data_IF_590448065956
#
_entry.id   IF_590448065956
#
_cell.length_a   1.000
_cell.length_b   1.000
_cell.length_c   1.000
_cell.angle_alpha   90.00
_cell.angle_beta   90.00
_cell.angle_gamma   90.00
#
_symmetry.space_group_name_H-M   'P 1'
#
loop_
_entity.id
_entity.type
_entity.pdbx_description
1 polymer ?
#
# COMPACT_ATOMS: atom_id res chain seq x y z
N UNK A 1 5.33 41.72 37.62
CA UNK A 1 5.56 41.66 36.08
C UNK A 1 4.15 41.43 35.30
N UNK A 2 3.99 42.33 34.56
CA UNK A 2 3.06 42.60 33.42
C UNK A 2 3.41 41.23 32.58
N UNK A 3 2.42 40.56 32.21
CA UNK A 3 2.53 39.52 31.19
C UNK A 3 3.13 40.39 29.67
N UNK A 4 3.98 39.58 29.21
CA UNK A 4 4.29 40.20 27.80
C UNK A 4 2.89 40.30 26.73
N UNK A 5 2.07 39.63 27.04
CA UNK A 5 1.04 39.35 26.29
C UNK A 5 0.06 41.04 26.21
N UNK A 6 0.21 41.71 27.71
CA UNK A 6 -0.47 42.59 27.89
C UNK A 6 0.66 44.06 27.22
N UNK A 7 1.72 43.98 26.97
CA UNK A 7 2.47 45.28 26.77
C UNK A 7 2.55 45.22 24.92
N UNK A 8 2.51 43.71 24.58
CA UNK A 8 2.87 44.07 22.73
C UNK A 8 1.86 43.48 21.93
N UNK A 9 1.50 43.81 21.00
CA UNK A 9 0.90 43.34 19.97
C UNK A 9 1.10 41.96 19.51
N UNK A 10 0.34 41.26 19.07
CA UNK A 10 0.60 39.64 18.50
C UNK A 10 1.45 39.85 17.23
N UNK A 11 1.23 40.84 16.62
CA UNK A 11 1.90 40.86 15.12
C UNK A 11 3.59 41.98 15.70
N UNK A 12 3.65 42.38 16.68
CA UNK A 12 5.25 42.64 17.12
C UNK A 12 5.93 41.46 17.47
N UNK A 13 5.14 40.53 18.04
CA UNK A 13 5.39 39.16 19.19
C UNK A 13 5.54 37.96 17.63
N UNK A 14 5.12 38.22 16.80
CA UNK A 14 5.22 37.12 15.63
C UNK A 14 6.78 37.45 14.68
N UNK A 15 6.69 39.12 14.16
CA UNK A 15 8.17 39.53 13.44
C UNK A 15 9.26 39.24 14.12
N UNK A 16 8.98 39.48 16.01
CA UNK A 16 10.38 39.14 16.82
C UNK A 16 10.77 37.67 16.85
N UNK A 17 10.01 36.95 16.95
CA UNK A 17 10.25 35.66 16.76
C UNK A 17 11.00 35.15 15.60
N UNK A 18 10.01 35.46 14.33
CA UNK A 18 10.66 35.27 12.86
C UNK A 18 11.96 36.03 13.12
N UNK A 19 12.42 37.30 12.77
CA UNK A 19 13.44 37.56 13.14
C UNK A 19 14.88 36.94 13.98
N UNK A 20 14.01 36.72 15.60
CA UNK A 20 15.32 35.39 16.83
C UNK A 20 15.70 34.69 15.51
N UNK A 21 14.82 33.44 14.94
CA UNK A 21 15.19 32.38 14.10
C UNK A 21 16.07 32.41 13.05
N UNK A 22 15.99 33.68 12.35
CA UNK A 22 17.11 34.12 11.43
C UNK A 22 18.55 34.37 11.78
N UNK A 23 18.55 35.27 12.95
CA UNK A 23 19.53 35.60 13.63
C UNK A 23 20.52 34.25 14.20
N UNK A 24 19.61 33.23 14.56
CA UNK A 24 19.84 32.56 15.55
C UNK A 24 20.28 31.23 13.90
N UNK A 25 20.21 31.69 12.98
CA UNK A 25 20.81 30.91 11.58
C UNK A 25 19.80 29.77 10.66
N UNK A 26 18.63 29.75 11.99
CA UNK A 26 17.19 28.70 11.56
C UNK A 26 16.55 29.29 10.40
N UNK A 27 17.50 30.36 9.43
CA UNK A 27 16.66 30.95 8.25
C UNK A 27 15.24 29.53 7.32
N UNK A 28 15.08 28.27 7.65
CA UNK A 28 14.60 27.43 7.04
C UNK A 28 13.35 27.47 7.75
N UNK A 29 13.58 27.46 9.04
CA UNK A 29 12.05 27.11 9.95
C UNK A 29 11.80 28.54 9.97
N UNK A 30 12.45 29.70 9.74
CA UNK A 30 11.43 31.01 9.95
C UNK A 30 10.44 31.30 8.91
N UNK A 31 11.08 30.99 7.37
CA UNK A 31 10.42 30.68 6.68
C UNK A 31 9.15 30.06 6.31
N UNK A 32 9.64 29.22 6.59
CA UNK A 32 8.26 27.92 6.92
C UNK A 32 7.23 28.49 7.42
N UNK A 33 7.28 29.33 8.51
CA UNK A 33 6.43 29.87 9.84
C UNK A 33 5.88 31.02 9.27
N UNK A 34 7.02 31.71 8.74
CA UNK A 34 6.29 32.72 7.61
C UNK A 34 5.02 32.56 6.70
N UNK A 35 5.73 31.77 5.83
CA UNK A 35 4.86 30.92 4.93
C UNK A 35 2.98 30.45 5.53
N UNK A 36 3.10 29.79 6.37
CA UNK A 36 2.20 28.95 7.59
C UNK A 36 1.43 30.18 7.96
N UNK A 37 2.14 31.11 8.58
CA UNK A 37 1.21 32.68 9.04
C UNK A 37 0.69 33.72 7.85
N UNK A 38 1.24 33.47 6.26
CA UNK A 38 0.53 33.92 5.40
C UNK A 38 -0.44 33.01 4.27
N UNK A 39 -0.02 32.35 4.61
CA UNK A 39 -1.01 30.97 3.72
C UNK A 39 -2.58 30.77 4.00
N UNK A 40 -3.74 30.60 3.50
CA UNK A 40 -5.11 30.34 3.63
C UNK A 40 -4.70 29.24 4.22
N UNK A 41 -5.93 28.63 5.02
CA UNK A 41 -6.31 27.21 6.49
C UNK A 41 -6.13 25.93 5.33
N UNK A 42 -6.77 26.60 3.89
CA UNK A 42 -6.63 24.82 3.27
C UNK A 42 -5.36 24.77 2.20
N UNK A 43 -4.54 25.85 1.96
CA UNK A 43 -3.48 25.72 1.73
C UNK A 43 -2.17 25.19 2.81
N UNK A 44 -2.00 25.90 3.67
CA UNK A 44 -1.47 25.36 4.88
C UNK A 44 -2.03 23.41 5.30
N UNK A 45 -3.23 23.32 5.13
CA UNK A 45 -3.63 21.85 5.06
C UNK A 45 -3.00 21.08 4.26
N UNK A 46 -3.60 21.05 2.66
CA UNK A 46 -2.64 20.68 1.47
C UNK A 46 -1.49 20.66 1.83
N UNK A 47 -0.45 21.65 2.71
CA UNK A 47 0.86 21.74 2.48
C UNK A 47 1.32 20.23 3.63
N UNK A 48 0.97 20.63 4.53
CA UNK A 48 0.44 19.73 5.45
C UNK A 48 0.64 18.11 5.86
N UNK A 49 -0.84 18.11 4.73
CA UNK A 49 -0.94 16.82 4.17
C UNK A 49 0.34 16.59 3.41
N UNK A 50 0.64 17.32 2.22
CA UNK A 50 2.41 16.73 1.51
C UNK A 50 3.23 16.69 2.27
N UNK A 51 3.43 16.98 3.68
CA UNK A 51 4.75 16.79 4.07
C UNK A 51 4.70 15.70 4.94
N UNK A 52 3.66 16.02 5.88
CA UNK A 52 3.27 14.50 6.34
C UNK A 52 2.81 13.55 5.96
N UNK A 53 2.58 12.98 4.50
CA UNK A 53 2.77 12.28 3.67
C UNK A 53 3.80 11.94 3.61
N UNK A 54 4.99 11.56 4.84
CA UNK A 54 5.08 10.04 5.35
C UNK A 54 4.24 9.36 4.53
N UNK A 55 5.09 8.86 3.38
CA UNK A 55 5.26 7.74 2.28
C UNK A 55 4.11 6.91 3.21
N UNK A 56 2.86 6.93 2.69
CA UNK A 56 1.62 5.92 3.29
C UNK A 56 2.21 4.91 2.72
N UNK A 57 2.82 4.00 3.71
CA UNK A 57 3.00 2.52 2.92
C UNK A 57 2.30 1.38 2.75
N UNK A 58 2.25 1.45 1.32
CA UNK A 58 0.83 0.67 0.94
C UNK A 58 1.33 -0.69 1.05
N UNK A 59 0.94 -1.48 2.07
CA UNK A 59 0.87 -2.91 1.82
C UNK A 59 0.84 -3.74 0.88
N UNK A 60 1.61 -4.46 0.64
CA UNK A 60 1.56 -5.27 -0.57
C UNK A 60 -0.18 -6.15 -0.70
N UNK A 61 -1.02 -6.31 -2.09
CA UNK A 61 -2.07 -6.90 -2.10
C UNK A 61 -1.74 -8.52 -1.89
N UNK A 62 -2.57 -9.15 -1.63
CA UNK A 62 -2.80 -10.73 -2.02
C UNK A 62 -1.91 -11.14 -2.74
N UNK A 63 -2.28 -11.17 -4.11
CA UNK A 63 -2.30 -11.17 -5.44
C UNK A 63 -0.86 -10.72 -5.75
N UNK A 64 -0.44 -9.61 -5.73
CA UNK A 64 1.00 -9.12 -5.65
C UNK A 64 1.69 -9.38 -4.97
N UNK A 65 2.01 -10.62 -3.59
CA UNK A 65 2.95 -10.86 -2.42
C UNK A 65 3.15 -12.14 -3.02
N UNK A 66 1.79 -12.80 -3.83
CA UNK A 66 2.23 -14.20 -4.59
C UNK A 66 3.18 -14.13 -5.48
N UNK A 67 2.92 -13.42 -6.54
CA UNK A 67 3.53 -13.14 -7.81
C UNK A 67 4.69 -12.74 -7.01
N UNK A 68 5.28 -11.67 -5.78
CA UNK A 68 6.63 -11.50 -5.26
C UNK A 68 7.73 -12.81 -5.09
N UNK A 69 6.90 -13.42 -4.24
CA UNK A 69 6.96 -14.92 -3.66
C UNK A 69 7.67 -15.88 -4.56
N UNK A 70 6.90 -15.86 -6.07
CA UNK A 70 7.10 -16.46 -6.83
C UNK A 70 8.76 -16.46 -7.61
N UNK A 71 9.02 -14.91 -7.84
CA UNK A 71 9.44 -14.21 -8.38
C UNK A 71 11.33 -14.26 -7.49
N UNK A 72 10.51 -14.57 -6.51
CA UNK A 72 12.37 -14.37 -5.52
C UNK A 72 12.64 -15.96 -4.96
N UNK A 73 11.66 -16.92 -5.24
CA UNK A 73 11.63 -18.18 -4.57
C UNK A 73 11.79 -18.19 -3.32
N UNK A 74 11.15 -17.26 -2.42
CA UNK A 74 11.25 -17.21 -1.07
C UNK A 74 10.75 -18.34 -0.21
N UNK A 75 11.77 -19.46 0.91
CA UNK A 75 11.55 -20.21 1.26
C UNK A 75 10.13 -19.42 2.58
N UNK A 76 9.11 -20.20 3.02
CA UNK A 76 8.38 -20.00 4.35
C UNK A 76 9.04 -19.14 4.93
N UNK A 77 10.54 -19.59 6.25
CA UNK A 77 11.83 -19.38 7.07
C UNK A 77 12.04 -17.63 6.41
N UNK A 78 12.72 -17.62 5.14
CA UNK A 78 13.18 -16.07 4.57
C UNK A 78 12.23 -15.24 4.43
N UNK A 79 10.87 -15.32 3.86
CA UNK A 79 9.54 -14.63 3.97
C UNK A 79 9.29 -14.19 5.32
N UNK A 80 9.15 -14.80 6.61
CA UNK A 80 8.81 -14.63 7.86
C UNK A 80 9.88 -13.68 8.30
N UNK A 81 11.48 -13.69 8.49
CA UNK A 81 12.40 -12.92 8.42
C UNK A 81 12.44 -11.52 8.00
N UNK A 82 12.21 -11.84 6.69
CA UNK A 82 11.56 -10.23 5.22
C UNK A 82 10.61 -9.49 6.71
N UNK A 83 9.47 -10.01 6.97
CA UNK A 83 8.05 -9.39 7.26
C UNK A 83 8.53 -8.83 8.40
N UNK A 84 9.44 -10.15 9.75
CA UNK A 84 9.80 -9.36 10.66
C UNK A 84 10.57 -8.09 10.40
N UNK A 85 12.07 -8.56 10.11
CA UNK A 85 13.00 -7.18 9.48
C UNK A 85 12.55 -5.98 9.03
N UNK A 86 10.92 -6.06 8.20
CA UNK A 86 10.27 -4.60 8.13
C UNK A 86 9.33 -4.09 9.32
N UNK A 87 8.99 -5.20 9.77
CA UNK A 87 8.32 -4.71 11.19
C UNK A 87 8.80 -3.86 12.46
N UNK A 88 10.30 -4.95 12.84
CA UNK A 88 11.10 -3.66 13.40
C UNK A 88 11.33 -2.43 13.19
N UNK A 89 11.49 -2.19 11.73
CA UNK A 89 11.62 -0.81 11.08
C UNK A 89 10.51 0.04 11.29
N UNK A 90 8.95 -0.61 11.83
CA UNK A 90 7.92 0.23 11.88
C UNK A 90 7.21 0.16 10.33
N UNK A 91 7.75 -0.66 9.69
CA UNK A 91 7.27 -0.77 7.87
C UNK A 91 6.23 -1.98 7.80
N UNK A 92 5.13 -1.76 7.69
CA UNK A 92 4.40 -2.53 7.29
C UNK A 92 3.70 -2.69 6.11
N UNK A 93 4.69 -3.20 5.37
CA UNK A 93 4.80 -3.76 3.51
C UNK A 93 4.15 -4.96 3.27
N UNK A 94 4.72 -6.21 4.12
CA UNK A 94 4.11 -7.81 3.69
C UNK A 94 3.17 -8.31 4.58
N UNK A 95 2.27 -8.50 4.21
CA UNK A 95 1.09 -9.03 4.66
C UNK A 95 1.37 -10.89 5.01
N UNK A 96 0.45 -11.33 6.38
CA UNK A 96 0.59 -12.06 6.75
C UNK A 96 0.98 -13.69 6.34
N UNK A 97 2.40 -14.76 6.68
CA UNK A 97 2.11 -15.54 5.85
C UNK A 97 0.69 -16.57 5.18
N UNK A 98 -0.12 -16.34 6.34
CA UNK A 98 -1.52 -16.95 6.15
C UNK A 98 -2.48 -16.58 5.02
N UNK A 99 -2.04 -14.97 4.66
CA UNK A 99 -2.89 -14.26 3.71
C UNK A 99 -2.08 -14.92 2.36
N UNK A 100 -0.86 -15.26 2.56
CA UNK A 100 0.25 -15.71 1.34
C UNK A 100 -0.75 -16.96 1.11
N UNK A 101 -0.79 -18.01 1.96
CA UNK A 101 -0.97 -19.53 1.75
C UNK A 101 -2.52 -19.45 1.37
N UNK A 102 -3.64 -18.91 1.83
CA UNK A 102 -5.15 -18.08 1.48
C UNK A 102 -4.64 -17.96 -0.40
N UNK A 103 -4.16 -16.65 -0.69
CA UNK A 103 -3.85 -16.53 -1.72
C UNK A 103 -3.31 -17.81 -2.88
N UNK A 104 -2.40 -18.18 -2.28
CA UNK A 104 -2.61 -19.76 -3.25
C UNK A 104 -3.08 -20.59 -3.59
N UNK A 105 -3.68 -21.23 -2.37
CA UNK A 105 -4.88 -21.88 -2.44
C UNK A 105 -6.11 -21.49 -3.31
N UNK A 106 -6.18 -20.14 -3.34
CA UNK A 106 -7.11 -19.39 -4.25
C UNK A 106 -7.14 -19.64 -5.47
N UNK A 107 -5.76 -19.53 -5.93
CA UNK A 107 -5.29 -20.13 -7.19
C UNK A 107 -5.13 -21.57 -7.55
N UNK A 108 -5.57 -22.68 -6.82
CA UNK A 108 -5.44 -24.27 -6.83
C UNK A 108 -6.74 -24.33 -7.30
N UNK A 109 -7.19 -25.17 -8.63
CA UNK A 109 -8.39 -25.89 -9.11
C UNK A 109 -8.90 -26.54 -8.10
N UNK A 110 -10.14 -26.84 -7.91
CA UNK A 110 -10.72 -28.37 -6.89
C UNK A 110 -10.41 -29.38 -7.82
N UNK A 111 -10.99 -30.49 -6.99
CA UNK A 111 -10.41 -32.20 -7.68
C UNK A 111 -9.08 -32.57 -8.01
N UNK A 112 -8.29 -32.01 -6.92
CA UNK A 112 -6.91 -32.45 -7.25
C UNK A 112 -6.90 -33.53 -6.55
N UNK A 113 -6.12 -34.82 -7.11
CA UNK A 113 -6.02 -36.03 -6.87
C UNK A 113 -4.30 -35.86 -6.43
N UNK A 114 -3.72 -36.23 -5.49
CA UNK A 114 -2.26 -36.77 -5.30
C UNK A 114 -1.92 -37.53 -4.41
N UNK A 115 -1.32 -38.41 -5.29
CA UNK A 115 -0.27 -39.78 -4.17
C UNK A 115 1.00 -39.58 -3.99
N UNK A 116 1.45 -40.40 -3.74
CA UNK A 116 3.30 -40.81 -3.66
C UNK A 116 3.49 -40.81 -4.76
N UNK A 117 2.77 -41.60 -6.20
CA UNK A 117 3.69 -41.85 -6.82
C UNK A 117 2.89 -41.11 -8.46
N UNK A 118 1.89 -40.29 -8.33
CA UNK A 118 1.31 -39.33 -9.30
C UNK A 118 0.53 -38.55 -8.46
N UNK A 119 0.33 -37.00 -8.83
CA UNK A 119 -0.91 -36.26 -9.20
C UNK A 119 -1.76 -35.98 -10.64
N UNK A 120 -2.97 -36.06 -10.41
CA UNK A 120 -3.88 -35.71 -11.35
C UNK A 120 -4.80 -34.74 -11.00
N UNK A 121 -5.16 -33.99 -11.82
CA UNK A 121 -6.45 -33.11 -12.06
C UNK A 121 -7.35 -33.28 -13.03
N UNK A 122 -8.33 -32.93 -13.22
CA UNK A 122 -9.96 -33.19 -13.92
C UNK A 122 -9.83 -31.85 -14.73
N UNK A 123 -9.52 -32.50 -16.20
CA UNK A 123 -9.36 -31.40 -16.97
C UNK A 123 -10.23 -30.12 -17.08
N UNK A 124 -11.57 -30.79 -17.04
CA UNK A 124 -12.79 -29.75 -17.12
C UNK A 124 -12.67 -28.97 -15.30
N UNK A 125 -12.57 -29.45 -14.49
CA UNK A 125 -12.22 -28.65 -13.54
C UNK A 125 -10.96 -27.39 -13.46
N UNK A 126 -10.09 -28.30 -14.59
CA UNK A 126 -8.84 -27.35 -14.39
C UNK A 126 -9.05 -25.76 -15.54
N UNK A 127 -9.55 -26.30 -16.88
CA UNK A 127 -9.79 -25.96 -17.67
C UNK A 127 -11.54 -24.42 -17.01
N UNK A 128 -12.49 -24.97 -16.07
CA UNK A 128 -13.25 -23.85 -15.71
C UNK A 128 -12.63 -23.11 -14.24
N UNK A 129 -11.58 -23.47 -13.79
CA UNK A 129 -10.83 -22.49 -12.80
C UNK A 129 -9.78 -21.49 -13.43
N UNK A 130 -9.43 -22.06 -14.90
CA UNK A 130 -8.72 -21.52 -15.48
C UNK A 130 -9.53 -20.31 -16.35
N UNK A 131 -10.72 -20.85 -16.77
CA UNK A 131 -11.57 -18.97 -17.20
C UNK A 131 -12.20 -18.37 -15.99
N UNK A 132 -12.31 -18.78 -14.95
CA UNK A 132 -12.61 -17.74 -13.82
C UNK A 132 -11.56 -17.02 -13.20
N UNK A 133 -10.01 -17.60 -13.45
CA UNK A 133 -9.15 -16.68 -13.11
C UNK A 133 -9.15 -15.37 -14.07
N UNK A 134 -9.05 -15.84 -15.63
CA UNK A 134 -8.84 -15.24 -16.24
C UNK A 134 -9.87 -14.07 -16.44
N UNK A 135 -11.33 -14.52 -16.53
CA UNK A 135 -12.45 -13.12 -16.45
C UNK A 135 -12.54 -12.50 -15.34
N UNK A 136 -11.73 -13.09 -13.46
CA UNK A 136 -11.44 -12.16 -12.77
C UNK A 136 -10.30 -10.99 -12.64
N UNK A 137 -9.30 -11.57 -13.48
CA UNK A 137 -8.35 -10.82 -14.00
C UNK A 137 -7.95 -9.60 -14.73
N UNK A 138 -9.07 -9.63 -16.19
CA UNK A 138 -9.79 -8.80 -16.94
C UNK A 138 -10.69 -7.85 -16.79
N UNK A 139 -11.28 -8.14 -15.28
CA UNK A 139 -12.37 -7.67 -14.65
C UNK A 139 -13.56 -7.39 -16.05
N UNK A 140 -14.10 -8.49 -16.03
CA UNK A 140 -15.23 -8.81 -17.11
C UNK A 140 -16.11 -9.74 -16.46
N UNK A 141 -17.37 -9.19 -16.33
CA UNK A 141 -18.47 -9.33 -15.79
C UNK A 141 -19.11 -10.83 -15.82
N UNK A 142 -18.93 -11.67 -15.11
CA UNK A 142 -19.44 -13.35 -15.16
C UNK A 142 -20.50 -13.24 -16.18
N UNK A 143 -21.72 -12.12 -15.67
CA UNK A 143 -22.78 -11.50 -16.27
C UNK A 143 -22.86 -11.37 -18.03
N UNK A 144 -21.93 -10.93 -18.69
CA UNK A 144 -21.73 -10.99 -20.08
C UNK A 144 -21.50 -12.08 -20.90
N UNK A 145 -21.08 -13.22 -20.16
CA UNK A 145 -21.23 -14.69 -20.75
C UNK A 145 -22.38 -14.88 -21.26
N UNK A 146 -23.70 -14.12 -20.40
CA UNK A 146 -24.88 -15.10 -20.39
C UNK A 146 -25.90 -14.52 -21.71
N UNK A 147 -25.07 -13.21 -22.32
CA UNK A 147 -25.42 -12.42 -23.39
C UNK A 147 -25.10 -12.62 -24.43
N UNK A 148 -25.85 -14.03 -25.14
CA UNK A 148 -25.74 -14.71 -26.50
C UNK A 148 -24.24 -14.88 -27.20
N UNK A 149 -23.29 -14.19 -26.74
CA UNK A 149 -21.81 -14.07 -27.46
C UNK A 149 -21.31 -15.52 -26.61
N UNK A 150 -20.80 -16.49 -27.83
CA UNK A 150 -19.78 -17.77 -27.79
C UNK A 150 -18.66 -17.04 -27.48
N UNK A 151 -17.84 -17.27 -26.54
CA UNK A 151 -16.88 -17.51 -26.23
C UNK A 151 -15.91 -18.67 -26.42
N UNK A 152 -14.67 -18.38 -27.06
CA UNK A 152 -14.28 -20.32 -27.40
C UNK A 152 -12.64 -19.70 -26.88
N UNK A 153 -12.21 -20.97 -25.63
CA UNK A 153 -11.26 -20.64 -25.77
C UNK A 153 -9.73 -21.40 -25.92
N UNK A 154 -9.39 -21.09 -26.98
CA UNK A 154 -8.40 -21.88 -27.85
C UNK A 154 -6.97 -22.16 -27.05
N UNK A 155 -7.18 -23.94 -26.36
CA UNK A 155 -5.96 -24.01 -25.59
C UNK A 155 -4.55 -24.84 -26.33
N UNK A 156 -3.60 -24.72 -26.11
CA UNK A 156 -2.62 -25.35 -27.82
C UNK A 156 -1.99 -26.67 -26.87
#
# INVERSE_FOLDING_TARGET
>A
MTSLLETYSAVQLQETFLFMLRRNGRKEVANAIEYMLNADSDDIESCLRSYLKIQEQVPYSNEEIVAFAEDTDLTKHQYTILRKQALAKNVIIYPSYRQLVNAREACIPSDIHVSDVCAKVNLQSLVDHTISRILITENLPVDTLNNSDKFRLLVK
#
